data_IF_037509989880
#
_entry.id   IF_037509989880
#
_cell.length_a   1.000
_cell.length_b   1.000
_cell.length_c   1.000
_cell.angle_alpha   90.00
_cell.angle_beta   90.00
_cell.angle_gamma   90.00
#
_symmetry.space_group_name_H-M   'P 1'
#
loop_
_entity.id
_entity.type
_entity.pdbx_description
1 polymer ?
#
# COMPACT_ATOMS: atom_id res chain seq x y z
N UNK A 1 -2.40 -16.85 -17.87
CA UNK A 1 -3.02 -15.81 -17.36
C UNK A 1 -1.75 -14.73 -17.54
N UNK A 2 -2.04 -13.44 -17.98
CA UNK A 2 -0.40 -12.83 -18.46
C UNK A 2 -0.95 -12.19 -17.20
N UNK A 3 0.58 -12.06 -16.43
CA UNK A 3 1.23 -11.27 -14.78
C UNK A 3 1.02 -9.73 -14.84
N UNK A 4 1.34 -9.41 -16.72
CA UNK A 4 1.44 -7.94 -16.70
C UNK A 4 0.21 -6.91 -16.96
N UNK A 5 0.07 -6.15 -16.27
CA UNK A 5 -0.99 -5.37 -16.48
C UNK A 5 -0.62 -4.50 -17.70
N UNK A 6 0.49 -3.11 -17.73
CA UNK A 6 1.28 -2.93 -18.79
C UNK A 6 2.22 -2.60 -18.46
N UNK A 7 3.36 -2.63 -19.42
CA UNK A 7 4.62 -1.50 -19.53
C UNK A 7 5.21 -0.19 -19.60
N UNK A 8 5.65 0.22 -18.83
CA UNK A 8 5.86 1.92 -19.35
C UNK A 8 6.86 1.99 -20.28
N UNK A 9 6.48 2.49 -21.77
CA UNK A 9 7.18 2.48 -22.57
C UNK A 9 8.54 3.32 -22.15
N UNK A 10 9.81 3.01 -22.79
CA UNK A 10 11.16 3.84 -22.32
C UNK A 10 11.99 3.67 -21.38
N UNK A 11 10.82 2.78 -20.06
CA UNK A 11 11.53 2.07 -19.15
C UNK A 11 11.25 0.64 -19.21
N UNK A 12 12.41 -0.11 -18.57
CA UNK A 12 11.93 -1.85 -18.31
C UNK A 12 11.13 -2.26 -17.10
N UNK A 13 10.14 -0.99 -16.91
CA UNK A 13 9.22 -1.19 -15.83
C UNK A 13 7.86 -1.86 -16.10
N UNK A 14 7.55 -3.14 -15.97
CA UNK A 14 6.71 -4.00 -16.18
C UNK A 14 5.82 -3.66 -14.80
N UNK A 15 4.73 -3.09 -14.74
CA UNK A 15 3.60 -3.31 -13.71
C UNK A 15 3.10 -4.41 -13.55
N UNK A 16 2.90 -5.19 -12.57
CA UNK A 16 2.01 -6.13 -12.47
C UNK A 16 1.08 -6.81 -11.64
N UNK A 17 0.15 -7.42 -11.60
CA UNK A 17 -1.25 -7.69 -10.93
C UNK A 17 -0.76 -7.90 -9.83
N UNK A 18 -0.02 -8.49 -8.89
CA UNK A 18 0.53 -8.65 -7.62
C UNK A 18 1.03 -7.42 -7.06
N UNK A 19 1.71 -6.32 -7.95
CA UNK A 19 1.71 -5.14 -6.87
C UNK A 19 0.33 -4.32 -6.90
N UNK A 20 -0.51 -4.39 -7.83
CA UNK A 20 -1.84 -3.99 -7.45
C UNK A 20 -2.67 -3.83 -6.74
N UNK A 21 -2.68 -5.85 -6.51
CA UNK A 21 -3.27 -6.65 -5.28
C UNK A 21 -2.85 -5.88 -3.94
N UNK A 22 -1.51 -6.39 -3.97
CA UNK A 22 -0.66 -5.47 -2.75
C UNK A 22 -1.12 -3.71 -2.24
N UNK A 23 -0.98 -2.96 -3.40
CA UNK A 23 -1.43 -1.88 -3.21
C UNK A 23 -2.67 -1.52 -2.62
N UNK A 24 -3.62 -1.87 -2.85
CA UNK A 24 -5.18 -2.40 -3.07
C UNK A 24 -5.41 -2.50 -1.18
N UNK A 25 -4.45 -3.83 -1.20
CA UNK A 25 -4.61 -4.43 0.22
C UNK A 25 -4.22 -3.55 1.51
N UNK A 26 -2.60 -2.79 1.10
CA UNK A 26 -2.31 -1.24 1.43
C UNK A 26 -3.14 -0.47 2.02
N UNK A 27 -3.86 -0.58 1.15
CA UNK A 27 -4.40 1.17 1.18
C UNK A 27 -5.63 1.06 1.91
N UNK A 28 -6.41 -0.15 2.03
CA UNK A 28 -8.10 -0.67 3.08
C UNK A 28 -7.23 -1.08 4.17
N UNK A 29 -6.28 -1.73 4.39
CA UNK A 29 -5.64 -1.63 5.84
C UNK A 29 -5.28 -0.47 6.79
N UNK A 30 -5.15 0.34 5.67
CA UNK A 30 -4.88 1.62 6.34
C UNK A 30 -6.23 2.81 6.54
N UNK A 31 -7.56 2.43 5.92
CA UNK A 31 -8.43 3.12 6.01
C UNK A 31 -9.21 2.30 7.24
N UNK A 32 -9.31 1.20 7.35
CA UNK A 32 -9.73 0.34 8.54
C UNK A 32 -9.02 0.79 9.78
N UNK A 33 -7.72 0.95 10.02
CA UNK A 33 -7.00 1.36 10.74
C UNK A 33 -7.24 2.75 11.16
N UNK A 34 -7.51 3.60 10.13
CA UNK A 34 -7.72 5.20 10.64
C UNK A 34 -9.14 5.07 11.01
N UNK A 35 -10.08 4.18 10.42
CA UNK A 35 -11.35 4.12 11.11
C UNK A 35 -11.48 3.94 12.35
N UNK A 36 -10.80 2.74 12.76
CA UNK A 36 -10.91 2.34 14.50
C UNK A 36 -9.92 3.49 15.14
N UNK A 37 -9.11 4.35 14.44
CA UNK A 37 -8.15 5.15 15.55
C UNK A 37 -9.88 6.30 15.70
N UNK A 38 -9.94 6.66 14.85
CA UNK A 38 -10.79 7.77 14.65
C UNK A 38 -12.29 7.80 15.64
N UNK A 39 -12.42 6.13 15.53
CA UNK A 39 -13.90 6.16 16.84
C UNK A 39 -13.26 6.52 18.21
N UNK A 40 -12.47 5.96 18.08
CA UNK A 40 -11.50 6.16 19.64
C UNK A 40 -11.27 7.65 20.13
N UNK A 41 -11.42 8.64 19.16
CA UNK A 41 -10.57 10.15 19.21
C UNK A 41 -9.12 10.59 18.86
N UNK A 42 -8.92 9.50 18.48
CA UNK A 42 -7.45 9.72 17.90
C UNK A 42 -7.42 10.18 16.70
N UNK A 43 -6.60 10.52 16.26
CA UNK A 43 -5.85 11.04 15.03
C UNK A 43 -5.56 10.40 14.00
N UNK A 44 -6.39 10.03 12.51
CA UNK A 44 -6.22 9.31 11.56
C UNK A 44 -5.35 9.45 10.84
N UNK A 45 -4.99 10.29 10.61
CA UNK A 45 -3.44 10.78 10.21
C UNK A 45 -2.35 10.21 10.30
N UNK A 46 -2.02 9.89 11.80
CA UNK A 46 -0.65 9.29 12.13
C UNK A 46 -1.01 7.83 11.76
N UNK A 47 -1.76 6.95 11.05
CA UNK A 47 -1.89 6.09 10.18
C UNK A 47 -1.21 5.69 8.93
N UNK A 48 -1.86 7.18 8.23
CA UNK A 48 -1.14 7.16 7.08
C UNK A 48 0.53 7.54 7.25
N UNK A 49 1.14 8.26 8.16
CA UNK A 49 2.52 8.32 8.50
C UNK A 49 3.16 7.27 8.55
N UNK A 50 2.41 6.44 9.64
CA UNK A 50 3.06 5.01 10.04
C UNK A 50 2.75 4.35 9.03
N UNK A 51 1.77 3.91 7.61
CA UNK A 51 2.25 3.04 6.78
C UNK A 51 3.11 3.80 5.96
N UNK A 52 3.66 4.97 5.23
CA UNK A 52 4.60 5.48 4.72
C UNK A 52 6.00 4.82 4.89
N UNK A 53 6.15 4.95 6.13
CA UNK A 53 7.22 4.29 6.59
C UNK A 53 7.37 2.77 6.98
N UNK A 54 6.39 2.57 7.21
CA UNK A 54 5.82 0.96 7.60
C UNK A 54 6.21 0.21 6.13
N UNK A 55 5.39 -0.14 5.28
CA UNK A 55 5.63 0.09 4.23
C UNK A 55 7.30 -0.76 3.30
N UNK A 56 7.72 0.34 3.52
CA UNK A 56 9.08 -0.04 3.07
C UNK A 56 10.17 -1.25 4.15
N UNK A 57 9.51 -0.42 5.22
CA UNK A 57 10.41 -1.74 6.27
C UNK A 57 10.23 -2.90 6.06
N UNK A 58 8.82 -3.24 5.88
CA UNK A 58 8.42 -4.18 5.72
C UNK A 58 8.66 -5.16 4.79
N UNK A 59 9.22 -4.30 3.31
CA UNK A 59 9.74 -4.59 2.56
C UNK A 59 10.90 -5.07 2.12
N UNK A 60 11.68 -3.96 3.66
CA UNK A 60 13.25 -4.55 3.55
C UNK A 60 13.69 -5.66 4.16
N UNK A 61 12.57 -5.78 5.43
CA UNK A 61 12.62 -6.93 6.42
C UNK A 61 12.15 -8.46 5.83
N UNK A 62 11.69 -8.39 5.03
CA UNK A 62 10.76 -9.99 4.60
C UNK A 62 12.22 -10.45 3.31
#
# INVERSE_FOLDING_TARGET
MNPIIFTIPGTNFSLHWYGVIMAVGIILAGMVAEWGVRQRGGNGENIWELLIWGVPFGIVGA
#
